data_IF_074470884024
#
_entry.id   IF_074470884024
#
_cell.length_a   1.000
_cell.length_b   1.000
_cell.length_c   1.000
_cell.angle_alpha   90.00
_cell.angle_beta   90.00
_cell.angle_gamma   90.00
#
_symmetry.space_group_name_H-M   'P 1'
#
loop_
_entity.id
_entity.type
_entity.pdbx_description
1 polymer ?
#
# COMPACT_ATOMS: atom_id res chain seq x y z
N UNK A 1 -6.87 40.34 1.71
CA UNK A 1 -7.26 38.90 2.14
C UNK A 1 -8.03 38.41 1.14
N UNK A 2 -8.08 38.85 -0.24
CA UNK A 2 -8.83 38.26 -1.54
C UNK A 2 -7.98 37.52 -2.48
N UNK A 3 -8.41 36.70 -3.42
CA UNK A 3 -7.68 35.88 -4.31
C UNK A 3 -7.34 34.43 -4.43
N UNK A 4 -8.20 33.63 -4.27
CA UNK A 4 -8.26 32.50 -4.39
C UNK A 4 -9.25 31.61 -5.01
N UNK A 5 -10.47 32.41 -5.49
CA UNK A 5 -11.45 32.12 -5.70
C UNK A 5 -12.02 32.26 -7.40
N UNK A 6 -10.88 33.07 -7.82
CA UNK A 6 -11.10 33.87 -9.46
C UNK A 6 -10.67 33.13 -10.08
N UNK A 7 -9.41 32.15 -10.24
CA UNK A 7 -8.41 31.65 -10.91
C UNK A 7 -8.77 30.28 -11.64
N UNK A 8 -10.01 29.88 -11.32
CA UNK A 8 -10.46 29.02 -12.44
C UNK A 8 -11.24 29.05 -13.39
N UNK A 9 -10.94 30.10 -14.03
CA UNK A 9 -12.18 30.35 -14.79
C UNK A 9 -11.47 31.38 -16.45
N UNK A 10 -10.22 30.62 -16.43
CA UNK A 10 -9.20 31.33 -17.49
C UNK A 10 -8.30 30.74 -17.94
N UNK A 11 -8.03 29.32 -17.22
CA UNK A 11 -7.20 28.32 -17.81
C UNK A 11 -7.81 27.45 -19.13
N UNK A 12 -8.23 27.96 -20.29
CA UNK A 12 -8.82 27.31 -20.75
C UNK A 12 -7.89 27.28 -21.99
N UNK A 13 -7.08 26.95 -21.91
CA UNK A 13 -5.68 26.81 -22.48
C UNK A 13 -5.00 25.59 -22.75
N UNK A 14 -4.87 24.56 -23.29
CA UNK A 14 -4.04 22.94 -23.24
C UNK A 14 -3.55 22.80 -22.11
N UNK A 15 -4.35 22.29 -21.20
CA UNK A 15 -4.21 20.75 -19.79
C UNK A 15 -5.31 19.97 -20.44
N UNK A 16 -4.67 18.93 -21.66
CA UNK A 16 -5.86 17.72 -21.73
C UNK A 16 -5.55 17.36 -19.97
N UNK A 17 -6.94 17.37 -19.24
CA UNK A 17 -7.01 16.88 -18.35
C UNK A 17 -7.18 15.26 -18.25
N UNK A 18 -6.87 14.46 -18.74
CA UNK A 18 -6.63 12.90 -18.85
C UNK A 18 -6.23 12.29 -17.39
N UNK A 19 -6.90 12.41 -16.41
CA UNK A 19 -6.56 11.49 -15.64
C UNK A 19 -5.83 11.61 -14.53
N UNK A 20 -5.93 11.99 -13.54
CA UNK A 20 -5.84 11.65 -12.24
C UNK A 20 -6.72 12.49 -11.19
N UNK A 21 -7.72 11.63 -10.53
CA UNK A 21 -8.56 12.43 -9.62
C UNK A 21 -8.01 12.26 -8.25
N UNK A 22 -8.07 13.68 -7.97
CA UNK A 22 -7.96 14.39 -6.83
C UNK A 22 -8.57 13.62 -5.36
N UNK A 23 -8.20 12.38 -5.16
CA UNK A 23 -8.77 11.69 -4.01
C UNK A 23 -8.91 10.44 -3.68
N UNK A 24 -8.07 9.72 -4.54
CA UNK A 24 -7.78 8.44 -4.17
C UNK A 24 -6.46 7.66 -3.13
N UNK A 25 -5.58 8.90 -3.44
CA UNK A 25 -4.39 8.67 -3.09
C UNK A 25 -4.55 8.41 -1.37
N UNK A 26 -4.29 8.03 -0.10
CA UNK A 26 -4.15 8.14 0.91
C UNK A 26 -2.96 9.10 1.93
N UNK A 27 -3.56 9.63 2.68
CA UNK A 27 -3.35 11.28 2.93
C UNK A 27 -2.02 11.91 3.30
N UNK A 28 -1.39 10.12 3.78
CA UNK A 28 0.36 10.40 4.35
C UNK A 28 0.98 9.87 3.01
N UNK A 29 0.26 9.47 2.30
CA UNK A 29 1.51 8.16 0.96
C UNK A 29 1.35 9.57 -0.04
N UNK A 30 2.42 9.29 -1.08
CA UNK A 30 1.95 9.81 -2.42
C UNK A 30 1.71 8.51 -3.20
N UNK A 31 1.14 8.82 -4.56
CA UNK A 31 0.56 7.75 -5.16
C UNK A 31 1.13 8.35 -6.67
N UNK A 32 1.99 7.51 -7.17
CA UNK A 32 2.16 7.86 -8.84
C UNK A 32 1.83 6.15 -9.67
N UNK A 33 0.84 6.79 -10.73
CA UNK A 33 0.15 5.38 -11.66
C UNK A 33 -0.18 4.42 -10.96
N UNK A 34 0.58 3.00 -10.50
CA UNK A 34 0.55 2.07 -10.25
C UNK A 34 0.40 1.52 -9.15
N UNK A 35 1.97 2.70 -8.48
CA UNK A 35 2.95 2.54 -7.13
C UNK A 35 2.06 3.41 -6.14
N UNK A 36 2.08 2.78 -4.86
CA UNK A 36 1.65 3.45 -3.34
C UNK A 36 2.72 3.87 -2.44
N UNK A 37 3.56 4.89 -2.28
CA UNK A 37 4.38 5.20 -1.45
C UNK A 37 4.50 6.53 -0.23
N UNK A 38 4.13 5.03 0.70
CA UNK A 38 3.94 5.35 1.97
C UNK A 38 5.51 5.73 2.92
N UNK A 39 6.49 5.34 2.78
CA UNK A 39 8.04 5.47 3.86
C UNK A 39 8.01 6.55 4.43
N UNK A 40 8.10 5.97 5.60
CA UNK A 40 8.89 6.73 6.79
C UNK A 40 7.32 7.63 7.15
N UNK A 41 6.13 7.08 7.45
CA UNK A 41 4.73 7.75 7.76
C UNK A 41 4.31 7.66 9.38
N UNK A 42 4.80 6.95 9.69
CA UNK A 42 5.14 6.40 11.41
C UNK A 42 3.20 5.83 11.03
N UNK A 43 3.06 5.29 10.10
CA UNK A 43 1.79 4.71 9.93
C UNK A 43 1.85 3.10 11.24
N UNK A 44 0.57 2.84 11.77
CA UNK A 44 0.29 2.11 12.70
C UNK A 44 -0.52 0.67 11.99
N UNK A 45 -0.98 1.28 10.58
CA UNK A 45 -2.02 0.48 10.55
C UNK A 45 -1.81 0.45 8.70
N UNK A 46 -2.10 -0.77 7.51
CA UNK A 46 -2.13 -0.29 6.25
C UNK A 46 -3.15 0.99 5.77
N UNK A 47 -2.68 1.84 4.51
CA UNK A 47 -3.97 2.74 4.24
C UNK A 47 -4.91 1.72 3.47
N UNK A 48 -5.83 2.98 2.87
CA UNK A 48 -7.10 1.99 2.29
C UNK A 48 -6.53 1.82 1.05
N UNK A 49 -7.32 0.37 0.75
CA UNK A 49 -7.17 -0.09 -0.14
C UNK A 49 -7.12 0.73 -1.92
N UNK A 50 -5.99 0.84 -2.74
CA UNK A 50 -6.00 1.03 -4.46
C UNK A 50 -6.19 -0.02 -4.91
N UNK A 51 -7.32 -0.12 -5.62
CA UNK A 51 -7.57 -1.24 -6.22
C UNK A 51 -7.06 -1.62 -7.67
N UNK A 52 -5.79 -0.60 -8.01
CA UNK A 52 -5.16 -0.77 -9.35
C UNK A 52 -3.78 -0.17 -9.11
N UNK A 53 -3.65 -0.27 -7.71
CA UNK A 53 -1.96 -0.75 -7.57
C UNK A 53 -1.28 -2.13 -7.17
N UNK A 54 -0.25 -1.63 -8.30
CA UNK A 54 0.40 -2.87 -7.87
C UNK A 54 1.36 -2.97 -7.25
N UNK A 55 2.06 -2.04 -6.70
CA UNK A 55 3.10 -1.87 -5.64
C UNK A 55 2.49 -0.79 -4.39
N UNK A 56 2.83 -1.34 -3.05
CA UNK A 56 2.03 -1.09 -1.84
C UNK A 56 3.76 -0.96 -1.15
N UNK A 57 4.21 0.58 -0.78
CA UNK A 57 5.91 0.31 -0.15
C UNK A 57 5.18 1.11 0.76
N UNK A 58 5.51 0.44 2.52
CA UNK A 58 5.29 0.55 3.39
C UNK A 58 6.64 0.68 4.63
N UNK A 59 7.59 0.45 3.79
CA UNK A 59 9.09 1.01 4.60
C UNK A 59 8.74 1.70 5.16
N UNK A 60 9.63 1.17 6.89
CA UNK A 60 9.72 2.24 7.70
C UNK A 60 8.76 2.63 8.31
N UNK A 61 7.93 2.16 8.50
CA UNK A 61 6.38 2.56 9.38
C UNK A 61 6.58 1.83 11.01
N UNK A 62 6.01 2.12 11.80
CA UNK A 62 5.17 1.36 12.85
C UNK A 62 4.08 0.23 12.81
N UNK A 63 4.01 -0.32 12.13
CA UNK A 63 2.66 -1.31 11.61
C UNK A 63 3.26 -2.50 12.23
N UNK A 64 2.39 -2.96 13.58
CA UNK A 64 2.84 -4.03 14.47
C UNK A 64 2.21 -5.55 14.53
N UNK A 65 0.96 -5.18 13.75
CA UNK A 65 -0.20 -6.23 13.15
C UNK A 65 -0.48 -6.25 12.18
N UNK A 66 -0.79 -7.18 11.62
CA UNK A 66 -1.90 -7.26 10.35
C UNK A 66 -3.25 -7.78 10.67
N UNK A 67 -4.56 -6.87 10.59
CA UNK A 67 -5.51 -7.13 11.01
C UNK A 67 -6.21 -8.52 9.64
N UNK A 68 -7.09 -9.45 10.13
CA UNK A 68 -7.67 -10.30 8.86
C UNK A 68 -8.55 -9.46 7.87
N UNK A 69 -7.88 -9.88 6.57
CA UNK A 69 -8.47 -8.94 5.34
C UNK A 69 -8.17 -8.23 5.51
N UNK A 70 -7.07 -7.58 6.24
CA UNK A 70 -6.49 -6.03 5.87
C UNK A 70 -6.26 -5.98 4.25
N UNK A 71 -5.46 -7.40 3.50
CA UNK A 71 -5.13 -6.91 2.02
C UNK A 71 -6.70 -7.66 0.88
N UNK A 72 -8.05 -7.10 1.87
CA UNK A 72 -9.02 -6.83 0.79
C UNK A 72 -9.29 -6.00 0.37
N UNK A 73 -8.86 -6.09 -1.75
CA UNK A 73 -9.03 -4.94 -2.16
C UNK A 73 -7.36 -4.48 -2.15
N UNK A 74 -6.36 -4.88 -2.36
CA UNK A 74 -5.10 -4.59 -3.07
C UNK A 74 -4.56 -6.17 -3.75
N UNK A 75 -5.66 -6.78 -4.66
CA UNK A 75 -6.01 -7.75 -5.53
C UNK A 75 -4.65 -7.40 -6.66
N UNK A 76 -4.78 -6.54 -6.85
CA UNK A 76 -3.85 -6.44 -7.75
C UNK A 76 -1.77 -6.06 -8.01
N UNK A 77 -1.78 -6.14 -6.55
CA UNK A 77 -0.30 -6.27 -5.81
C UNK A 77 0.45 -7.54 -6.09
N UNK A 78 1.72 -6.45 -7.21
CA UNK A 78 2.64 -7.82 -7.32
C UNK A 78 3.88 -7.63 -6.05
N UNK A 79 3.98 -6.54 -5.79
CA UNK A 79 5.20 -5.81 -4.95
C UNK A 79 4.73 -5.15 -3.63
N UNK A 80 4.99 -5.93 -2.46
CA UNK A 80 4.82 -5.59 -0.83
C UNK A 80 5.94 -5.19 -0.02
N UNK A 81 5.62 -3.85 0.30
CA UNK A 81 6.92 -3.96 1.25
C UNK A 81 6.82 -3.45 2.42
N UNK A 82 6.85 -4.05 3.37
CA UNK A 82 6.34 -4.43 4.84
C UNK A 82 7.62 -3.78 6.03
N UNK A 83 8.83 -3.85 5.19
CA UNK A 83 10.39 -3.77 5.86
C UNK A 83 10.26 -2.76 6.57
N UNK A 84 11.12 -2.86 7.82
CA UNK A 84 11.36 -1.87 8.93
C UNK A 84 10.16 -1.91 9.55
N UNK A 85 9.27 -2.37 10.26
CA UNK A 85 7.98 -2.51 10.37
C UNK A 85 8.77 -3.34 11.82
N UNK A 86 7.26 -3.21 12.84
CA UNK A 86 7.40 -3.70 14.27
C UNK A 86 6.05 -5.08 14.09
N UNK A 87 6.24 -5.51 12.73
CA UNK A 87 5.71 -7.40 12.93
C UNK A 87 6.44 -7.96 13.66
N UNK A 88 5.61 -8.81 14.61
CA UNK A 88 6.14 -9.32 15.50
C UNK A 88 5.89 -11.27 15.42
N UNK A 89 4.61 -11.11 14.65
CA UNK A 89 4.04 -12.87 14.21
C UNK A 89 2.98 -12.58 13.17
N UNK A 90 2.76 -13.94 12.50
CA UNK A 90 2.34 -14.36 11.53
C UNK A 90 1.24 -15.16 11.40
N UNK A 91 -0.02 -14.94 11.97
CA UNK A 91 -0.82 -16.00 11.97
C UNK A 91 -1.24 -16.28 10.32
N UNK A 92 -2.29 -17.47 10.78
CA UNK A 92 -2.87 -18.08 9.54
C UNK A 92 -3.75 -16.49 8.33
N UNK A 93 -3.27 -17.11 6.81
CA UNK A 93 -3.85 -16.45 5.75
C UNK A 93 -3.38 -15.26 5.83
N UNK A 94 -2.62 -14.61 6.50
CA UNK A 94 -2.42 -13.09 6.87
C UNK A 94 -2.33 -12.30 5.53
N UNK A 95 -1.67 -12.66 4.46
CA UNK A 95 -1.52 -12.66 3.44
C UNK A 95 -3.02 -12.72 2.31
N UNK A 96 -4.12 -13.20 2.40
CA UNK A 96 -4.92 -13.57 1.66
C UNK A 96 -5.28 -12.54 1.20
N UNK A 97 -5.46 -12.85 -0.10
CA UNK A 97 -6.44 -12.00 -1.12
C UNK A 97 -4.78 -11.32 -2.09
N UNK A 98 -3.84 -11.71 -2.04
CA UNK A 98 -2.62 -10.87 -2.65
C UNK A 98 -2.49 -12.28 -3.56
N UNK A 99 -3.18 -12.83 -4.35
CA UNK A 99 -3.12 -14.14 -4.82
C UNK A 99 -1.78 -13.52 -6.22
N UNK A 100 -1.45 -12.57 -6.53
CA UNK A 100 -0.89 -11.83 -7.96
C UNK A 100 0.83 -11.68 -6.92
N UNK A 101 1.13 -12.02 -5.83
CA UNK A 101 1.98 -10.85 -5.42
C UNK A 101 2.90 -11.71 -5.21
N UNK A 102 4.54 -11.28 -6.05
CA UNK A 102 5.49 -11.91 -7.05
C UNK A 102 6.78 -11.68 -5.82
N UNK A 103 6.79 -10.17 -4.83
CA UNK A 103 7.71 -10.05 -3.78
C UNK A 103 7.11 -9.90 -2.73
N UNK A 104 7.63 -9.67 -1.41
CA UNK A 104 6.71 -9.60 -0.39
C UNK A 104 8.53 -9.47 0.49
N UNK A 105 8.12 -8.13 1.23
CA UNK A 105 9.63 -7.86 1.99
C UNK A 105 8.98 -7.89 2.95
N UNK A 106 9.87 -8.49 4.30
CA UNK A 106 9.24 -8.62 5.79
C UNK A 106 10.48 -8.32 6.79
N UNK A 107 12.02 -8.00 6.32
CA UNK A 107 12.84 -7.75 6.68
C UNK A 107 12.76 -6.71 7.60
N UNK A 108 13.78 -6.88 8.69
CA UNK A 108 14.03 -5.86 9.85
C UNK A 108 12.83 -5.51 10.82
N UNK A 109 11.79 -6.56 10.34
CA UNK A 109 10.46 -6.59 11.41
C UNK A 109 10.88 -7.54 13.11
N UNK A 110 10.07 -7.60 13.33
CA UNK A 110 10.43 -8.80 14.89
C UNK A 110 9.60 -9.98 15.17
N UNK A 111 9.83 -10.42 13.95
CA UNK A 111 8.57 -11.85 13.37
C UNK A 111 9.38 -12.76 14.39
N UNK A 112 8.59 -13.08 15.13
CA UNK A 112 9.68 -14.78 16.06
C UNK A 112 8.64 -15.75 15.97
N UNK A 113 7.22 -15.76 15.61
CA UNK A 113 6.10 -16.56 15.46
C UNK A 113 5.60 -16.38 13.43
N UNK A 114 5.69 -17.52 13.06
CA UNK A 114 5.15 -17.60 11.64
C UNK A 114 4.44 -19.23 11.89
N UNK A 115 3.00 -18.61 11.66
CA UNK A 115 2.15 -20.13 11.02
C UNK A 115 2.19 -20.59 9.99
N UNK A 116 1.89 -21.92 9.56
CA UNK A 116 2.50 -23.36 9.07
C UNK A 116 1.42 -22.42 7.35
N UNK A 117 -0.15 -22.12 7.53
CA UNK A 117 -0.54 -21.23 6.54
C UNK A 117 -0.22 -19.96 6.38
N UNK A 118 0.45 -19.03 7.05
CA UNK A 118 0.17 -17.68 7.17
C UNK A 118 0.68 -17.25 5.68
N UNK A 119 1.29 -17.86 4.91
CA UNK A 119 1.76 -17.58 3.23
C UNK A 119 0.59 -18.23 2.35
N UNK A 120 -0.33 -18.73 3.17
CA UNK A 120 -1.50 -19.76 2.30
C UNK A 120 -2.12 -18.45 1.07
N UNK A 121 -2.33 -19.39 -0.21
CA UNK A 121 -2.63 -17.99 -1.70
C UNK A 121 -1.87 -17.31 -2.04
N UNK A 122 -0.46 -17.18 -1.56
CA UNK A 122 0.65 -16.27 -2.56
C UNK A 122 0.97 -17.36 -3.25
N UNK A 123 0.24 -17.53 -4.03
CA UNK A 123 0.84 -18.50 -5.19
C UNK A 123 1.51 -18.32 -6.36
N UNK A 124 1.71 -16.77 -6.80
CA UNK A 124 2.88 -16.58 -7.59
C UNK A 124 4.31 -15.96 -6.96
N UNK A 125 3.89 -16.06 -5.49
CA UNK A 125 5.57 -15.29 -4.56
C UNK A 125 6.37 -15.83 -5.20
N UNK A 126 7.64 -15.00 -5.80
CA UNK A 126 8.83 -15.61 -5.95
C UNK A 126 10.26 -15.29 -5.06
N UNK A 127 9.86 -14.22 -4.36
CA UNK A 127 11.18 -13.39 -3.60
C UNK A 127 10.31 -12.95 -2.32
N UNK A 128 10.89 -13.40 -1.34
CA UNK A 128 10.20 -13.26 0.45
C UNK A 128 11.27 -13.10 0.84
#
# INVERSE_FOLDING_TARGET
MMSTFLTCVLAMILALCTGVSRGQCPEKCTCDQLVVRCTGQQLRIIPRPLTDANVLNLYNNSIASLPDDVFKGWQKLTELDLSRNMLSSLHDDRFKGLSNLETLDLTSNRIRNISRPAFRGLTKLRKL
#
